data_IF_085210694367
#
_entry.id   IF_085210694367
#
_cell.length_a   1.000
_cell.length_b   1.000
_cell.length_c   1.000
_cell.angle_alpha   90.00
_cell.angle_beta   90.00
_cell.angle_gamma   90.00
#
_symmetry.space_group_name_H-M   'P 1'
#
loop_
_entity.id
_entity.type
_entity.pdbx_description
1 polymer ?
#
# COMPACT_ATOMS: atom_id res chain seq x y z
N UNK A 1 12.36 8.56 -11.54
CA UNK A 1 11.25 8.96 -11.19
C UNK A 1 11.05 7.59 -10.02
N UNK A 2 10.11 7.74 -9.14
CA UNK A 2 9.97 7.55 -7.58
C UNK A 2 8.52 6.71 -8.28
N UNK A 3 7.48 5.92 -7.97
CA UNK A 3 6.21 5.41 -8.06
C UNK A 3 5.78 6.26 -6.90
N UNK A 4 4.77 6.76 -6.52
CA UNK A 4 4.12 7.62 -5.75
C UNK A 4 2.39 6.76 -6.08
N UNK A 5 2.18 6.24 -4.92
CA UNK A 5 1.01 5.69 -4.22
C UNK A 5 -0.20 6.82 -3.59
N UNK A 6 -1.03 6.75 -4.11
CA UNK A 6 -2.09 7.81 -3.96
C UNK A 6 -2.83 6.94 -2.06
N UNK A 7 -3.03 7.67 -0.94
CA UNK A 7 -3.24 7.77 -0.05
C UNK A 7 -4.45 6.90 0.02
N UNK A 8 -5.24 6.29 -1.07
CA UNK A 8 -6.55 5.68 -1.28
C UNK A 8 -5.51 4.53 -1.18
N UNK A 9 -4.40 4.46 -2.42
CA UNK A 9 -4.12 2.92 -2.82
C UNK A 9 -3.29 2.06 -1.90
N UNK A 10 -2.73 3.31 -0.57
CA UNK A 10 -2.12 2.54 0.66
C UNK A 10 -2.92 1.96 1.36
N UNK A 11 -3.78 2.35 1.61
CA UNK A 11 -5.25 1.99 2.15
C UNK A 11 -5.24 0.71 2.06
N UNK A 12 -5.82 0.59 0.52
CA UNK A 12 -6.01 -0.93 -0.17
C UNK A 12 -4.82 -1.89 -0.60
N UNK A 13 -3.71 -1.14 -0.36
CA UNK A 13 -2.09 -2.06 -0.12
C UNK A 13 -2.61 -3.12 1.50
N UNK A 14 -2.46 -2.17 2.42
CA UNK A 14 -2.49 -2.36 3.89
C UNK A 14 -3.72 -3.38 4.64
N UNK A 15 -5.41 -3.20 3.40
CA UNK A 15 -6.44 -3.69 3.61
C UNK A 15 -6.26 -5.24 3.09
N UNK A 16 -5.38 -4.98 1.75
CA UNK A 16 -5.63 -6.71 0.93
C UNK A 16 -4.38 -7.32 2.12
N UNK A 17 -3.22 -7.04 2.65
CA UNK A 17 -2.41 -7.67 2.88
C UNK A 17 -3.23 -8.10 4.78
N UNK A 18 -4.27 -7.34 5.32
CA UNK A 18 -5.12 -8.05 6.44
C UNK A 18 -5.83 -9.06 6.11
N UNK A 19 -6.54 -9.27 4.88
CA UNK A 19 -7.35 -9.77 4.42
C UNK A 19 -6.85 -11.38 3.85
N UNK A 20 -5.44 -11.00 3.66
CA UNK A 20 -4.91 -12.41 2.97
C UNK A 20 -4.19 -13.14 4.26
N UNK A 21 -4.53 -14.37 4.54
CA UNK A 21 -3.71 -15.16 5.44
C UNK A 21 -3.35 -16.69 4.60
N UNK A 22 -1.56 -17.16 4.49
CA UNK A 22 -0.28 -16.27 5.31
C UNK A 22 -0.39 -14.77 5.04
N UNK A 23 -0.17 -14.54 5.66
CA UNK A 23 0.59 -12.54 5.43
C UNK A 23 1.34 -12.68 4.18
N UNK A 24 0.70 -11.65 3.08
CA UNK A 24 1.99 -11.85 1.67
C UNK A 24 3.21 -11.31 2.37
N UNK A 25 4.19 -11.57 1.34
CA UNK A 25 5.31 -10.66 1.65
C UNK A 25 5.47 -9.72 1.50
N UNK A 26 7.03 -8.70 1.58
CA UNK A 26 6.71 -7.44 0.67
C UNK A 26 6.56 -7.34 -0.29
N UNK A 27 7.71 -8.51 -1.43
CA UNK A 27 7.50 -8.64 -2.79
C UNK A 27 6.17 -9.13 -3.60
N UNK A 28 5.37 -9.79 -2.55
CA UNK A 28 3.91 -10.19 -2.90
C UNK A 28 3.53 -8.65 -3.19
N UNK A 29 3.15 -8.24 -1.93
CA UNK A 29 2.70 -6.99 -1.86
C UNK A 29 2.99 -5.83 -2.75
N UNK A 30 4.50 -5.66 -3.14
CA UNK A 30 4.52 -4.98 -4.36
C UNK A 30 4.80 -5.34 -5.72
N UNK A 31 4.50 -6.35 -6.05
CA UNK A 31 4.06 -7.21 -7.42
C UNK A 31 2.42 -6.98 -7.56
N UNK A 32 1.85 -6.90 -6.37
CA UNK A 32 -0.07 -7.01 -6.34
C UNK A 32 -0.28 -5.63 -6.58
N UNK A 33 0.36 -4.43 -5.88
CA UNK A 33 0.31 -3.02 -5.99
C UNK A 33 1.04 -2.70 -7.27
N UNK A 34 1.77 -2.91 -8.06
CA UNK A 34 2.32 -2.45 -9.45
C UNK A 34 0.67 -2.66 -10.57
N UNK A 35 0.18 -4.58 -9.91
CA UNK A 35 -1.00 -5.15 -11.07
C UNK A 35 -1.79 -4.15 -10.73
N UNK A 36 -2.46 -4.45 -9.21
CA UNK A 36 -3.89 -3.49 -9.33
C UNK A 36 -3.55 -2.26 -9.82
N UNK A 37 -2.73 -1.65 -9.17
CA UNK A 37 -2.54 0.01 -9.27
C UNK A 37 -2.20 0.69 -10.72
N UNK A 38 -1.86 -0.08 -11.65
CA UNK A 38 -1.58 -0.75 -12.92
C UNK A 38 0.04 0.79 -13.49
N UNK A 39 1.03 0.58 -12.28
CA UNK A 39 1.58 1.54 -12.31
C UNK A 39 2.86 1.21 -12.72
N UNK A 40 3.46 2.18 -13.70
CA UNK A 40 4.73 1.81 -14.57
C UNK A 40 5.74 1.19 -13.77
N UNK A 41 5.66 1.02 -12.93
CA UNK A 41 6.89 0.92 -12.41
C UNK A 41 6.39 -0.13 -10.93
N UNK A 42 7.01 -0.98 -10.06
CA UNK A 42 6.75 -1.75 -9.12
C UNK A 42 7.57 -0.31 -8.12
N UNK A 43 6.34 -0.51 -7.09
CA UNK A 43 6.80 0.23 -6.10
C UNK A 43 8.20 0.04 -4.63
N UNK A 44 8.85 0.35 -4.31
CA UNK A 44 9.85 0.15 -3.50
C UNK A 44 9.74 -0.77 -2.17
N UNK A 45 9.97 -1.54 -2.40
CA UNK A 45 10.02 -2.97 -0.68
C UNK A 45 9.93 -1.44 0.68
N UNK A 46 10.82 -0.85 0.74
CA UNK A 46 10.68 0.12 1.43
C UNK A 46 9.28 1.33 1.74
N UNK A 47 8.73 1.23 0.34
CA UNK A 47 7.83 1.97 0.42
C UNK A 47 6.11 1.18 1.22
N UNK A 48 6.44 -0.17 0.79
CA UNK A 48 5.58 -0.80 1.10
C UNK A 48 5.30 -0.55 2.53
N UNK A 49 6.73 -1.40 3.12
CA UNK A 49 7.19 -1.49 4.50
C UNK A 49 6.82 0.05 5.47
N UNK A 50 6.91 1.20 4.54
CA UNK A 50 6.64 2.32 5.49
C UNK A 50 4.95 2.65 5.30
N UNK A 51 4.46 2.33 4.24
CA UNK A 51 3.15 2.10 4.09
C UNK A 51 2.02 1.47 5.01
N UNK A 52 2.43 0.18 5.30
CA UNK A 52 2.02 -0.69 6.46
C UNK A 52 2.49 0.14 7.76
N UNK A 53 3.25 0.29 8.29
CA UNK A 53 3.71 1.23 8.83
C UNK A 53 2.72 2.85 9.19
N UNK A 54 2.04 3.13 8.38
CA UNK A 54 1.89 4.50 8.54
C UNK A 54 0.45 4.40 8.62
N UNK A 55 -0.76 3.07 8.15
CA UNK A 55 -1.42 2.28 8.21
C UNK A 55 -2.61 3.01 9.15
N UNK A 56 -2.32 3.31 10.16
CA UNK A 56 -3.02 4.02 11.50
C UNK A 56 -3.28 5.69 11.15
N UNK A 57 -1.88 5.76 10.45
CA UNK A 57 -2.19 7.33 10.57
C UNK A 57 -2.90 7.94 9.13
N UNK A 58 -2.98 6.65 8.10
CA UNK A 58 -3.61 6.83 6.62
C UNK A 58 -4.72 6.89 6.92
N UNK A 59 -5.27 5.79 7.81
CA UNK A 59 -6.94 5.55 8.28
C UNK A 59 -7.26 6.99 8.88
N UNK A 60 -6.37 7.18 9.91
CA UNK A 60 -6.87 8.62 10.74
C UNK A 60 -7.34 10.46 9.72
N UNK A 61 -6.18 10.41 8.65
CA UNK A 61 -6.04 11.12 7.83
C UNK A 61 -6.88 11.34 6.51
N UNK A 62 -7.58 9.91 5.92
CA UNK A 62 -8.97 9.59 5.42
C UNK A 62 -10.49 10.07 5.80
N UNK A 63 -10.69 10.43 7.56
CA UNK A 63 -11.56 10.52 8.25
C UNK A 63 -11.52 12.37 8.30
N UNK A 64 -10.59 13.09 8.31
CA UNK A 64 -10.24 14.46 8.21
C UNK A 64 -10.70 15.43 7.23
N UNK A 65 -11.39 14.77 5.80
CA UNK A 65 -11.78 15.86 5.16
C UNK A 65 -13.34 15.72 5.21
N UNK A 66 -14.01 15.85 5.70
CA UNK A 66 -15.07 15.96 5.72
C UNK A 66 -16.07 17.35 6.71
#
# INVERSE_FOLDING_TARGET
MRVHLTKQQQLDLCKHRRTQHPHPSLQELVTWAQVTFKLKRPPSKAMVSRVLRQEPVLQTLNHDEL
#
